data_IF_471407062728
#
_entry.id   IF_471407062728
#
_cell.length_a   1.000
_cell.length_b   1.000
_cell.length_c   1.000
_cell.angle_alpha   90.00
_cell.angle_beta   90.00
_cell.angle_gamma   90.00
#
_symmetry.space_group_name_H-M   'P 1'
#
loop_
_entity.id
_entity.type
_entity.pdbx_description
1 polymer ?
#
# COMPACT_ATOMS: atom_id res chain seq x y z
N UNK A 1 -16.12 -13.87 -3.86
CA UNK A 1 -14.99 -13.70 -3.34
C UNK A 1 -14.39 -12.24 -3.05
N UNK A 2 -14.73 -11.53 -2.22
CA UNK A 2 -14.04 -10.00 -2.33
C UNK A 2 -13.34 -10.03 -1.66
N UNK A 3 -12.06 -9.99 -2.62
CA UNK A 3 -10.52 -9.96 -1.79
C UNK A 3 -9.73 -8.52 -2.13
N UNK A 4 -10.37 -7.54 -2.17
CA UNK A 4 -10.39 -6.08 -2.84
C UNK A 4 -9.80 -5.18 -1.24
N UNK A 5 -10.03 -5.56 -0.56
CA UNK A 5 -9.70 -4.58 0.93
C UNK A 5 -8.23 -4.82 1.15
N UNK A 6 -7.90 -6.20 1.64
CA UNK A 6 -6.51 -6.58 1.73
C UNK A 6 -5.68 -6.49 0.83
N UNK A 7 -6.28 -6.37 -0.78
CA UNK A 7 -5.15 -6.16 -1.40
C UNK A 7 -5.06 -4.94 -1.98
N UNK A 8 -5.67 -3.63 -1.42
CA UNK A 8 -5.50 -2.39 -1.76
C UNK A 8 -4.72 -2.03 -0.81
N UNK A 9 -4.44 -2.53 0.41
CA UNK A 9 -4.38 -2.34 1.32
C UNK A 9 -2.18 -2.42 1.12
N UNK A 10 -2.21 -3.80 1.04
CA UNK A 10 -0.90 -4.12 0.11
C UNK A 10 -0.51 -3.52 -0.69
N UNK A 11 -1.12 -2.71 -1.75
CA UNK A 11 -0.71 -1.97 -2.75
C UNK A 11 -0.57 -0.89 -2.18
N UNK A 12 -0.88 -0.43 -1.27
CA UNK A 12 -0.60 1.17 -0.70
C UNK A 12 0.53 1.05 0.04
N UNK A 13 0.82 -0.30 1.05
CA UNK A 13 2.36 -0.40 1.47
C UNK A 13 3.53 0.14 0.78
N UNK A 14 3.28 -0.38 -0.73
CA UNK A 14 4.24 -0.30 -2.08
C UNK A 14 4.29 0.86 -2.88
N UNK A 15 3.56 1.28 -3.07
CA UNK A 15 3.05 2.70 -3.68
C UNK A 15 3.57 4.24 -2.82
N UNK A 16 2.96 4.46 -1.53
CA UNK A 16 3.68 5.54 -0.40
C UNK A 16 4.99 5.46 -0.38
N UNK A 17 5.92 4.26 -0.27
CA UNK A 17 7.11 4.53 -0.73
C UNK A 17 7.81 5.16 -1.58
N UNK A 18 7.14 5.25 -3.16
CA UNK A 18 7.29 5.59 -3.87
C UNK A 18 7.10 7.06 -4.22
N UNK A 19 6.26 7.00 -3.64
CA UNK A 19 5.86 8.94 -3.22
C UNK A 19 6.26 9.67 -3.00
N UNK A 20 7.30 9.01 -1.27
CA UNK A 20 8.40 9.37 -0.66
C UNK A 20 9.39 9.37 -1.31
N UNK A 21 9.10 8.18 -2.07
CA UNK A 21 11.40 8.30 -2.76
C UNK A 21 11.32 9.73 -3.67
N UNK A 22 10.47 9.87 -4.57
CA UNK A 22 10.23 10.95 -5.98
C UNK A 22 9.88 12.03 -4.66
N UNK A 23 9.79 12.37 -3.66
CA UNK A 23 10.13 13.82 -2.81
C UNK A 23 11.35 14.10 -2.30
N UNK A 24 11.73 12.85 -1.77
CA UNK A 24 13.20 12.59 -1.73
C UNK A 24 13.76 13.51 -2.86
N UNK A 25 14.21 12.71 -3.92
CA UNK A 25 14.56 13.47 -5.39
C UNK A 25 14.41 14.57 -5.69
N UNK A 26 12.94 15.20 -5.78
CA UNK A 26 12.41 16.87 -5.76
C UNK A 26 13.61 17.49 -4.92
N UNK A 27 13.50 17.32 -3.61
CA UNK A 27 14.35 17.62 -2.68
C UNK A 27 15.64 17.64 -2.66
N UNK A 28 16.15 16.69 -3.48
CA UNK A 28 17.76 16.76 -4.05
C UNK A 28 17.86 17.99 -4.78
N UNK A 29 17.01 17.96 -6.03
CA UNK A 29 17.07 18.67 -6.53
C UNK A 29 16.93 20.38 -6.56
N UNK A 30 16.14 20.36 -5.64
CA UNK A 30 16.02 21.81 -4.90
C UNK A 30 17.14 22.32 -4.06
N UNK A 31 17.95 21.33 -3.85
CA UNK A 31 19.31 21.76 -3.13
C UNK A 31 20.69 22.22 -3.70
N UNK A 32 19.99 21.86 -5.52
CA UNK A 32 21.09 22.33 -6.37
C UNK A 32 21.83 21.08 -6.81
N UNK A 33 21.63 19.43 -6.38
CA UNK A 33 21.98 18.54 -7.33
C UNK A 33 21.49 18.48 -8.53
N UNK A 34 22.29 18.04 -9.16
CA UNK A 34 22.14 18.41 -10.89
C UNK A 34 21.02 17.77 -11.63
N UNK A 35 20.23 18.17 -12.03
CA UNK A 35 19.13 17.42 -12.86
C UNK A 35 19.70 15.95 -14.00
N UNK A 36 19.85 15.01 -13.85
CA UNK A 36 20.12 13.99 -14.94
C UNK A 36 19.07 14.09 -16.11
N UNK A 37 19.57 13.31 -17.13
CA UNK A 37 18.72 13.61 -18.33
C UNK A 37 17.91 12.01 -18.79
N UNK A 38 17.81 11.69 -17.64
CA UNK A 38 16.35 10.27 -17.88
C UNK A 38 15.00 10.95 -17.76
N UNK A 39 14.36 11.05 -18.61
CA UNK A 39 12.82 10.99 -18.53
C UNK A 39 12.20 10.39 -18.35
N UNK A 40 12.62 8.81 -19.12
CA UNK A 40 11.76 7.44 -18.73
C UNK A 40 11.78 6.89 -17.40
N UNK A 41 11.69 7.15 -16.18
CA UNK A 41 11.72 6.46 -14.83
C UNK A 41 10.91 5.38 -14.86
N UNK A 42 10.07 4.97 -15.49
CA UNK A 42 9.52 3.57 -15.63
C UNK A 42 10.25 2.41 -16.14
N UNK A 43 11.29 2.74 -17.12
CA UNK A 43 11.98 1.66 -17.94
C UNK A 43 13.04 1.20 -17.37
N UNK A 44 13.21 -0.05 -17.51
CA UNK A 44 14.22 -1.01 -16.62
C UNK A 44 15.44 -0.38 -16.88
N UNK A 45 15.82 0.33 -18.03
CA UNK A 45 17.29 1.22 -18.26
C UNK A 45 17.63 2.17 -17.03
N UNK A 46 16.67 2.75 -16.45
CA UNK A 46 17.07 3.80 -15.67
C UNK A 46 17.03 3.02 -14.43
N UNK A 47 15.98 1.93 -14.01
CA UNK A 47 16.26 0.90 -12.86
C UNK A 47 17.68 0.01 -12.82
N UNK A 48 18.38 0.02 -13.95
CA UNK A 48 19.58 -0.55 -13.91
C UNK A 48 20.41 0.36 -12.77
N UNK A 49 20.35 2.06 -13.40
CA UNK A 49 20.99 2.84 -12.77
C UNK A 49 21.10 2.92 -11.57
N UNK A 50 19.44 3.26 -11.04
CA UNK A 50 19.16 3.76 -10.09
C UNK A 50 19.47 2.35 -8.98
N UNK A 51 19.26 1.04 -9.45
CA UNK A 51 20.50 -0.18 -8.41
C UNK A 51 21.28 -0.14 -8.46
N UNK A 52 22.15 0.38 -9.11
CA UNK A 52 23.66 0.82 -9.02
C UNK A 52 24.00 1.79 -7.76
N UNK A 53 22.91 2.69 -7.37
CA UNK A 53 23.61 3.31 -6.10
C UNK A 53 22.71 2.76 -5.19
N UNK A 54 21.59 2.17 -5.31
CA UNK A 54 20.82 1.47 -4.43
C UNK A 54 22.00 0.22 -3.38
N UNK A 55 22.59 -0.33 -4.20
CA UNK A 55 24.04 -1.12 -3.55
C UNK A 55 24.46 -0.39 -3.16
N UNK A 56 24.82 1.18 -3.08
CA UNK A 56 25.79 1.59 -2.39
C UNK A 56 25.37 1.62 -0.93
N UNK A 57 24.12 1.46 -0.41
CA UNK A 57 23.63 1.85 0.91
C UNK A 57 22.64 0.88 1.43
N UNK A 58 22.19 0.02 0.84
CA UNK A 58 21.21 -1.01 1.03
C UNK A 58 21.78 -2.76 0.65
N UNK A 59 21.44 -3.26 1.93
CA UNK A 59 22.05 -4.85 2.07
C UNK A 59 21.27 -5.37 0.76
N UNK A 60 22.25 -6.58 0.28
CA UNK A 60 21.44 -7.16 -1.05
C UNK A 60 20.00 -8.00 -0.63
N UNK A 61 20.11 -8.41 0.87
CA UNK A 61 19.14 -9.39 1.01
C UNK A 61 17.87 -8.46 1.15
N UNK A 62 17.97 -7.14 1.52
CA UNK A 62 16.49 -6.35 1.64
C UNK A 62 16.62 -5.83 -0.09
N UNK A 63 17.44 -5.53 -1.06
CA UNK A 63 17.28 -5.47 -2.49
C UNK A 63 16.16 -6.92 -3.12
N UNK A 64 17.10 -8.03 -2.66
CA UNK A 64 15.71 -9.03 -2.82
C UNK A 64 14.68 -9.20 -2.68
N UNK A 65 13.99 -8.67 -1.51
CA UNK A 65 12.83 -8.32 -0.73
C UNK A 65 11.93 -7.37 -1.47
N UNK A 66 12.81 -6.46 -2.00
CA UNK A 66 12.02 -5.40 -2.80
C UNK A 66 11.72 -5.79 -4.19
N UNK A 67 12.85 -6.66 -5.02
CA UNK A 67 12.22 -6.87 -6.03
C UNK A 67 11.11 -8.35 -6.13
N UNK A 68 11.34 -8.93 -5.63
CA UNK A 68 9.96 -10.25 -5.02
C UNK A 68 8.41 -9.22 -4.67
N UNK A 69 8.86 -8.38 -3.75
CA UNK A 69 7.14 -7.66 -3.40
C UNK A 69 6.91 -6.53 -4.43
N UNK A 70 8.03 -6.52 -5.00
CA UNK A 70 7.67 -5.06 -6.34
C UNK A 70 7.31 -5.73 -7.33
N UNK A 71 7.63 -7.27 -7.79
CA UNK A 71 7.29 -8.38 -9.24
C UNK A 71 5.60 -8.52 -8.40
N UNK A 72 5.36 -8.80 -7.17
CA UNK A 72 4.12 -9.32 -6.73
C UNK A 72 3.19 -8.46 -7.04
N UNK A 73 3.62 -7.13 -6.65
CA UNK A 73 2.87 -5.68 -6.83
C UNK A 73 2.62 -5.46 -7.95
N UNK A 74 3.14 -5.32 -8.91
CA UNK A 74 2.75 -5.07 -10.65
C UNK A 74 2.22 -6.15 -10.44
N UNK A 75 2.76 -7.34 -10.76
CA UNK A 75 1.30 -8.51 -11.33
C UNK A 75 -0.20 -8.28 -10.27
N UNK A 76 -0.02 -7.97 -9.41
CA UNK A 76 -1.51 -7.98 -8.48
C UNK A 76 -2.35 -6.62 -9.23
N UNK A 77 -1.65 -5.17 -9.24
CA UNK A 77 -2.26 -4.72 -10.06
C UNK A 77 -2.82 -4.45 -11.86
N UNK A 78 -1.54 -5.41 -11.98
CA UNK A 78 -2.59 -5.79 -13.41
C UNK A 78 -3.75 -6.53 -13.76
N UNK A 79 -4.32 -7.23 -12.38
CA UNK A 79 -5.87 -7.66 -11.94
C UNK A 79 -6.59 -6.76 -11.71
N UNK A 80 -6.28 -5.62 -11.33
CA UNK A 80 -7.59 -4.63 -11.32
C UNK A 80 -8.46 -4.08 -12.42
N UNK A 81 -9.80 -4.13 -12.08
CA UNK A 81 -10.42 -3.27 -12.95
C UNK A 81 -10.21 -1.88 -12.44
N UNK A 82 -10.53 -0.68 -13.35
CA UNK A 82 -10.16 0.47 -12.62
C UNK A 82 -11.35 1.25 -13.41
N UNK A 83 -11.14 2.40 -12.76
CA UNK A 83 -11.87 3.40 -13.68
C UNK A 83 -11.55 3.90 -14.61
N UNK A 84 -11.25 4.55 -15.95
CA UNK A 84 -10.57 5.48 -16.79
C UNK A 84 -10.02 6.03 -16.15
N UNK A 85 -10.17 7.49 -15.54
CA UNK A 85 -9.34 8.22 -14.84
C UNK A 85 -8.20 8.16 -13.98
N UNK A 86 -7.67 6.43 -13.72
CA UNK A 86 -6.67 6.07 -12.93
C UNK A 86 -5.92 5.18 -13.93
N UNK A 87 -6.41 5.07 -14.81
CA UNK A 87 -5.54 3.27 -15.66
C UNK A 87 -4.05 3.64 -15.96
N UNK A 88 -4.25 5.38 -16.47
CA UNK A 88 -2.89 5.46 -16.85
C UNK A 88 -1.49 5.97 -15.80
N UNK A 89 -2.54 6.48 -14.46
CA UNK A 89 -1.54 6.30 -13.42
C UNK A 89 -0.68 5.09 -12.83
N UNK A 90 -1.68 4.21 -12.69
CA UNK A 90 -1.79 2.92 -12.46
C UNK A 90 -1.10 1.89 -13.46
N UNK A 91 -1.19 2.18 -14.41
CA UNK A 91 -0.18 1.52 -15.43
C UNK A 91 1.35 1.87 -15.09
N UNK A 92 1.56 3.26 -15.50
CA UNK A 92 2.68 3.49 -14.53
C UNK A 92 3.81 3.08 -13.49
N UNK A 93 2.68 3.07 -12.41
CA UNK A 93 3.48 2.56 -11.40
C UNK A 93 3.43 0.86 -11.89
N UNK A 94 2.46 -0.12 -11.88
CA UNK A 94 2.73 -1.34 -12.63
C UNK A 94 4.13 -1.48 -13.01
N UNK A 95 4.35 -0.53 -13.64
CA UNK A 95 5.41 -0.34 -15.04
C UNK A 95 6.95 -0.17 -14.28
N UNK A 96 6.65 0.47 -13.40
CA UNK A 96 7.72 1.29 -12.09
C UNK A 96 8.26 0.34 -11.42
N UNK A 97 7.38 -0.65 -11.15
CA UNK A 97 7.50 -1.96 -9.74
C UNK A 97 8.09 -3.02 -10.99
N UNK A 98 7.49 -3.26 -11.73
CA UNK A 98 7.98 -4.65 -12.48
C UNK A 98 9.65 -4.22 -13.37
N UNK A 99 10.08 -3.21 -13.81
CA UNK A 99 11.05 -2.47 -13.87
C UNK A 99 12.29 -2.87 -12.90
N UNK A 100 11.82 -2.49 -11.68
CA UNK A 100 12.51 -2.06 -10.68
C UNK A 100 12.85 -3.99 -9.86
N UNK A 101 11.82 -4.77 -10.21
CA UNK A 101 12.32 -6.05 -10.02
C UNK A 101 12.89 -6.71 -10.78
N UNK A 102 12.90 -6.51 -12.01
CA UNK A 102 14.13 -6.82 -13.23
C UNK A 102 14.92 -6.25 -13.00
N UNK A 103 15.65 -4.89 -12.82
CA UNK A 103 16.74 -4.43 -12.66
C UNK A 103 17.85 -5.42 -11.31
N UNK A 104 16.92 -5.46 -10.43
CA UNK A 104 17.52 -6.24 -9.11
C UNK A 104 17.72 -7.68 -9.16
N UNK A 105 16.99 -8.39 -10.00
CA UNK A 105 17.44 -10.04 -10.59
C UNK A 105 18.39 -10.16 -11.69
N UNK A 106 18.54 -9.11 -12.53
CA UNK A 106 19.29 -9.44 -13.14
C UNK A 106 20.71 -9.31 -12.20
N UNK A 107 20.97 -8.36 -11.19
CA UNK A 107 22.16 -8.29 -10.51
C UNK A 107 22.74 -9.80 -9.80
N UNK A 108 23.76 -10.76 -10.02
CA UNK A 108 24.45 -11.87 -9.58
C UNK A 108 24.21 -11.69 -7.96
N UNK A 109 24.26 -10.71 -7.29
CA UNK A 109 24.65 -10.79 -5.88
C UNK A 109 22.79 -10.83 -5.15
N UNK A 110 21.99 -10.27 -5.70
CA UNK A 110 20.83 -10.27 -5.83
C UNK A 110 20.23 -11.83 -6.17
N UNK A 111 20.65 -12.70 -7.10
CA UNK A 111 19.82 -13.61 -8.16
C UNK A 111 19.91 -14.94 -7.10
N UNK A 112 20.81 -14.90 -5.99
CA UNK A 112 20.76 -16.74 -5.32
C UNK A 112 19.81 -16.21 -3.60
N UNK A 113 19.40 -17.12 -3.61
CA UNK A 113 18.75 -17.93 -2.15
C UNK A 113 17.53 -17.63 -2.23
N UNK A 114 17.20 -18.58 -1.52
CA UNK A 114 15.98 -19.34 -1.13
C UNK A 114 15.21 -18.07 -0.42
N UNK A 115 13.58 -18.12 -1.10
CA UNK A 115 12.69 -16.51 -0.57
C UNK A 115 12.28 -16.69 0.98
N UNK A 116 12.48 -15.65 1.78
CA UNK A 116 12.60 -15.72 2.79
C UNK A 116 11.28 -15.89 3.35
N UNK A 117 10.32 -16.06 4.31
CA UNK A 117 8.72 -16.04 4.42
C UNK A 117 7.91 -14.73 4.46
N UNK A 118 7.35 -14.41 3.51
CA UNK A 118 6.61 -13.71 2.63
C UNK A 118 5.97 -12.13 3.77
N UNK A 119 7.36 -11.57 4.04
CA UNK A 119 6.18 -9.74 4.88
C UNK A 119 5.27 -9.65 3.55
N UNK A 120 4.27 -9.63 3.51
CA UNK A 120 3.23 -8.55 2.93
C UNK A 120 3.56 -6.95 2.81
N UNK A 121 4.79 -6.57 3.00
CA UNK A 121 5.12 -5.51 2.25
C UNK A 121 6.92 -5.34 2.79
N UNK A 122 7.06 -3.88 1.80
CA UNK A 122 8.58 -3.55 1.94
C UNK A 122 8.46 -3.06 3.20
N UNK A 123 9.23 -3.46 4.21
CA UNK A 123 9.03 -2.27 5.52
C UNK A 123 9.50 -0.93 4.97
N UNK A 124 9.71 -0.07 6.17
CA UNK A 124 9.93 1.41 5.74
C UNK A 124 11.24 1.12 5.12
N UNK A 125 11.77 2.15 4.04
CA UNK A 125 12.75 2.21 3.48
C UNK A 125 13.69 2.70 3.67
N UNK A 126 15.00 2.34 3.99
CA UNK A 126 16.05 2.80 5.20
C UNK A 126 16.45 4.41 4.41
N UNK A 127 16.81 5.03 5.40
CA UNK A 127 16.78 6.40 5.56
C UNK A 127 18.18 7.16 4.74
N UNK A 128 19.03 5.48 4.68
CA UNK A 128 20.57 6.08 4.47
C UNK A 128 20.11 5.66 2.76
N UNK A 129 19.50 6.30 1.82
CA UNK A 129 19.65 6.22 0.66
C UNK A 129 19.94 7.45 -0.08
N UNK A 130 21.49 7.48 -1.18
CA UNK A 130 22.10 8.61 -1.94
C UNK A 130 20.94 9.24 -2.66
N UNK A 131 19.54 9.97 -2.12
CA UNK A 131 19.13 10.43 -3.02
C UNK A 131 19.53 11.82 -4.06
N UNK A 132 20.89 12.26 -3.52
CA UNK A 132 21.48 13.35 -4.43
C UNK A 132 22.13 12.59 -5.75
N UNK A 133 22.41 11.15 -5.30
CA UNK A 133 23.27 10.55 -6.50
C UNK A 133 21.51 9.98 -7.67
N UNK A 134 20.73 10.18 -6.99
CA UNK A 134 19.31 9.50 -8.21
C UNK A 134 18.80 10.83 -8.58
N UNK A 135 19.08 11.49 -7.84
CA UNK A 135 18.44 12.80 -8.64
C UNK A 135 19.82 13.17 -9.88
N UNK A 136 20.92 13.03 -9.65
CA UNK A 136 21.70 13.24 -10.86
C UNK A 136 21.34 11.88 -11.82
N UNK A 137 20.64 11.18 -12.01
CA UNK A 137 20.35 9.91 -12.96
C UNK A 137 18.85 10.63 -13.74
N UNK A 138 18.04 11.37 -13.16
CA UNK A 138 16.64 11.83 -13.31
C UNK A 138 16.69 13.37 -13.99
N UNK A 139 15.79 13.94 -15.01
CA UNK A 139 15.35 15.35 -14.88
C UNK A 139 14.04 15.30 -13.74
N UNK A 140 13.93 17.03 -13.36
CA UNK A 140 13.23 17.22 -12.12
C UNK A 140 11.70 16.79 -12.80
N UNK A 141 11.37 17.20 -14.07
CA UNK A 141 9.73 17.11 -14.66
C UNK A 141 9.60 15.70 -14.08
N UNK A 142 10.68 14.16 -14.37
CA UNK A 142 10.23 13.20 -14.05
C UNK A 142 10.31 12.76 -12.81
N UNK A 143 10.95 13.54 -11.82
CA UNK A 143 11.01 13.48 -10.53
C UNK A 143 9.10 13.75 -10.19
N UNK A 144 8.64 14.86 -10.29
CA UNK A 144 7.51 15.12 -10.12
C UNK A 144 6.61 14.60 -10.96
N UNK A 145 6.60 13.91 -12.37
CA UNK A 145 5.82 13.35 -12.81
C UNK A 145 5.34 11.72 -11.76
N UNK A 146 6.95 11.20 -11.31
CA UNK A 146 6.63 10.07 -10.61
C UNK A 146 6.09 10.35 -9.39
N UNK A 147 6.47 11.51 -8.49
CA UNK A 147 5.53 11.92 -7.42
C UNK A 147 4.14 12.07 -7.75
N UNK A 148 3.91 12.47 -8.65
CA UNK A 148 2.29 12.87 -9.12
C UNK A 148 1.60 11.46 -9.11
N UNK A 149 2.20 10.82 -9.88
CA UNK A 149 1.44 9.88 -10.63
C UNK A 149 1.56 8.60 -8.91
N UNK A 150 1.96 8.37 -8.27
CA UNK A 150 2.54 7.64 -7.29
C UNK A 150 1.31 8.44 -6.39
N UNK A 151 1.24 9.15 -5.88
CA UNK A 151 0.33 10.09 -4.97
C UNK A 151 -1.06 9.83 -5.72
N UNK A 152 -1.27 9.54 -6.61
CA UNK A 152 -2.74 9.61 -7.41
C UNK A 152 -2.88 8.45 -7.07
N UNK A 153 -1.97 7.18 -7.13
CA UNK A 153 -2.68 6.15 -6.94
C UNK A 153 -2.82 5.68 -5.82
N UNK A 154 -1.83 6.13 -4.63
CA UNK A 154 -1.94 5.88 -3.02
C UNK A 154 -3.24 6.46 -2.82
N UNK A 155 -3.44 7.46 -3.50
CA UNK A 155 -5.18 8.32 -2.76
C UNK A 155 -5.69 7.45 -3.48
N UNK A 156 -5.79 6.60 -4.35
CA UNK A 156 -7.19 5.58 -4.77
C UNK A 156 -7.02 4.63 -4.13
N UNK A 157 -5.90 4.46 -3.60
CA UNK A 157 -5.68 3.00 -2.82
C UNK A 157 -6.46 3.77 -1.39
N UNK A 158 -5.66 4.92 -0.50
CA UNK A 158 -6.61 5.41 0.68
C UNK A 158 -8.09 5.46 0.50
N UNK A 159 -8.89 5.91 -0.68
CA UNK A 159 -10.00 6.26 -0.56
C UNK A 159 -10.43 4.79 -0.88
N UNK A 160 -10.08 3.61 -1.52
CA UNK A 160 -10.95 2.40 -1.74
C UNK A 160 -10.39 1.57 -0.56
N UNK A 161 -9.19 1.20 -0.54
CA UNK A 161 -9.16 0.42 1.21
C UNK A 161 -10.01 0.97 2.19
N UNK A 162 -10.93 0.37 2.91
CA UNK A 162 -11.67 0.17 3.91
C UNK A 162 -10.86 0.86 5.21
N UNK A 163 -10.70 1.98 5.39
CA UNK A 163 -9.93 2.56 6.40
C UNK A 163 -9.95 1.66 7.37
N UNK A 164 -8.85 0.57 8.54
CA UNK A 164 -8.89 0.03 9.66
C UNK A 164 -9.97 0.71 10.86
N UNK A 165 -11.02 0.04 11.09
CA UNK A 165 -11.88 0.30 12.26
C UNK A 165 -10.44 1.21 13.30
N UNK A 166 -10.73 1.95 14.16
CA UNK A 166 -10.36 2.77 15.43
C UNK A 166 -10.94 1.54 16.46
N UNK A 167 -10.57 2.22 17.40
CA UNK A 167 -10.42 1.24 18.80
C UNK A 167 -11.86 1.01 19.10
N UNK A 168 -12.93 1.98 18.96
CA UNK A 168 -13.95 2.14 19.41
C UNK A 168 -15.08 1.61 18.17
N UNK A 169 -14.14 1.75 17.01
CA UNK A 169 -15.45 0.71 16.10
C UNK A 169 -15.16 -0.69 15.93
N UNK A 170 -13.67 -1.45 16.37
CA UNK A 170 -13.64 -2.18 16.43
C UNK A 170 -14.26 -3.14 17.42
N UNK A 171 -14.53 -2.47 19.07
CA UNK A 171 -15.29 -2.95 20.11
C UNK A 171 -16.73 -3.02 19.46
N UNK A 172 -17.29 -2.04 18.89
CA UNK A 172 -18.54 -2.19 18.49
C UNK A 172 -18.54 -3.22 17.20
N UNK A 173 -17.87 -3.38 16.28
CA UNK A 173 -18.06 -4.69 15.33
C UNK A 173 -17.95 -6.05 16.14
N UNK A 174 -16.97 -6.19 17.26
CA UNK A 174 -16.89 -7.58 18.09
C UNK A 174 -17.86 -7.24 19.27
N UNK A 175 -18.57 -6.45 19.56
CA UNK A 175 -19.86 -6.62 20.17
C UNK A 175 -20.85 -7.17 19.49
N UNK A 176 -21.01 -6.39 18.36
CA UNK A 176 -22.37 -6.87 17.33
C UNK A 176 -21.58 -8.09 16.54
N UNK A 177 -20.37 -8.85 16.17
CA UNK A 177 -20.22 -10.30 16.57
C UNK A 177 -20.06 -11.55 16.85
N UNK A 178 -20.68 -10.61 18.51
CA UNK A 178 -20.79 -11.54 19.46
C UNK A 178 -22.58 -11.79 19.76
N UNK A 179 -23.17 -11.24 19.12
CA UNK A 179 -24.59 -11.29 18.91
C UNK A 179 -25.47 -9.98 20.05
N UNK A 180 -24.54 -9.18 20.79
CA UNK A 180 -24.88 -8.02 21.29
C UNK A 180 -26.08 -7.06 20.44
N UNK A 181 -27.08 -6.79 21.35
CA UNK A 181 -28.12 -5.96 20.57
C UNK A 181 -27.80 -4.73 21.20
N UNK A 182 -27.86 -3.81 20.15
CA UNK A 182 -27.72 -1.99 19.86
C UNK A 182 -27.48 -1.57 20.85
N UNK A 183 -28.82 -1.60 22.18
CA UNK A 183 -28.73 -0.86 23.22
C UNK A 183 -28.04 -1.55 24.61
N UNK A 184 -27.71 -2.55 24.71
CA UNK A 184 -26.52 -3.18 25.18
C UNK A 184 -25.47 -2.89 25.15
N UNK A 185 -24.93 -3.06 24.14
CA UNK A 185 -23.28 -2.75 23.33
C UNK A 185 -23.67 -0.97 23.79
N UNK A 186 -24.38 -0.19 23.24
CA UNK A 186 -24.25 1.19 23.52
C UNK A 186 -23.85 1.50 24.98
N UNK A 187 -24.63 1.06 26.09
CA UNK A 187 -24.42 1.25 27.44
C UNK A 187 -22.94 0.70 27.62
N UNK A 188 -22.73 -0.53 27.14
CA UNK A 188 -21.51 -0.87 27.75
C UNK A 188 -20.09 -0.04 27.18
N UNK A 189 -20.43 -0.09 26.10
CA UNK A 189 -19.67 1.35 25.65
C UNK A 189 -19.79 2.82 25.77
N UNK A 190 -20.42 3.25 27.22
CA UNK A 190 -20.97 4.84 27.83
C UNK A 190 -21.41 5.42 26.94
N UNK A 191 -21.90 4.80 25.98
CA UNK A 191 -22.84 5.90 24.40
C UNK A 191 -24.15 5.77 24.90
N UNK A 192 -24.92 6.90 24.13
CA UNK A 192 -26.31 6.75 24.00
C UNK A 192 -26.41 5.37 22.83
N UNK A 193 -27.74 4.86 22.51
CA UNK A 193 -27.86 4.22 21.62
C UNK A 193 -28.16 4.73 20.09
N UNK A 194 -28.95 6.22 19.57
CA UNK A 194 -28.36 6.86 18.65
C UNK A 194 -27.10 7.51 18.31
N UNK A 195 -25.95 7.42 19.51
CA UNK A 195 -24.77 7.91 19.19
C UNK A 195 -24.20 6.63 18.53
N UNK A 196 -24.53 4.85 19.03
CA UNK A 196 -23.59 3.88 18.68
C UNK A 196 -24.09 3.84 17.38
N UNK A 197 -25.72 3.59 16.75
CA UNK A 197 -26.22 3.60 15.49
C UNK A 197 -25.61 4.62 14.57
N UNK A 198 -25.32 5.74 15.13
CA UNK A 198 -24.59 6.72 13.88
C UNK A 198 -23.30 6.08 13.46
N UNK A 199 -22.15 5.72 14.85
CA UNK A 199 -20.99 5.35 14.02
C UNK A 199 -21.41 3.91 13.63
N UNK A 200 -21.78 3.23 13.66
CA UNK A 200 -21.98 2.44 13.21
C UNK A 200 -22.60 2.82 11.17
N UNK A 201 -23.86 3.54 11.19
CA UNK A 201 -23.74 3.70 10.07
C UNK A 201 -23.04 4.77 9.32
N UNK A 202 -22.01 5.06 9.76
CA UNK A 202 -20.74 6.07 9.24
C UNK A 202 -19.80 5.20 8.63
N UNK A 203 -19.93 4.17 9.43
CA UNK A 203 -18.71 2.97 9.41
C UNK A 203 -19.13 2.47 8.20
N UNK A 204 -20.29 1.85 8.03
CA UNK A 204 -21.04 1.23 6.24
C UNK A 204 -20.73 2.09 5.73
N UNK A 205 -21.47 3.25 5.77
CA UNK A 205 -21.33 4.20 4.75
C UNK A 205 -19.54 4.23 4.15
N UNK A 206 -18.75 4.36 4.91
CA UNK A 206 -16.86 3.95 4.82
C UNK A 206 -16.67 2.82 4.18
N UNK A 207 -16.91 1.81 4.56
CA UNK A 207 -16.87 0.05 4.25
C UNK A 207 -17.58 0.17 2.98
N UNK A 208 -18.46 1.00 2.65
CA UNK A 208 -19.36 0.57 1.27
C UNK A 208 -21.01 -0.19 1.67
N UNK A 209 -21.10 -0.71 2.48
CA UNK A 209 -21.94 -1.32 3.14
C UNK A 209 -23.48 -1.16 3.37
N UNK A 210 -24.54 -1.97 3.09
CA UNK A 210 -25.74 -1.80 3.51
C UNK A 210 -26.02 -1.81 4.81
N UNK A 211 -25.75 -2.80 5.82
CA UNK A 211 -26.43 -3.34 6.37
C UNK A 211 -25.25 -3.55 7.66
N UNK A 212 -25.59 -3.62 9.41
CA UNK A 212 -24.83 -4.41 10.04
C UNK A 212 -24.42 -6.28 9.93
N UNK A 213 -25.50 -6.69 9.46
CA UNK A 213 -25.23 -8.10 9.29
C UNK A 213 -23.50 -8.47 7.69
N UNK A 214 -23.88 -7.51 6.84
CA UNK A 214 -22.75 -7.26 5.60
C UNK A 214 -21.40 -7.12 6.38
N UNK A 215 -21.79 -5.50 7.47
CA UNK A 215 -20.90 -5.04 7.89
C UNK A 215 -19.80 -6.36 8.88
N UNK A 216 -20.81 -6.73 9.67
CA UNK A 216 -20.42 -8.21 10.43
C UNK A 216 -18.96 -9.46 9.39
N UNK A 217 -20.00 -9.66 8.65
CA UNK A 217 -19.18 -10.59 7.66
C UNK A 217 -17.90 -9.80 7.08
N UNK A 218 -18.19 -8.90 6.73
CA UNK A 218 -16.89 -8.21 6.33
C UNK A 218 -16.09 -8.15 7.55
N UNK A 219 -16.03 -7.75 8.67
CA UNK A 219 -15.41 -6.96 9.46
C UNK A 219 -14.69 -8.99 9.84
N UNK A 220 -15.40 -9.84 9.76
CA UNK A 220 -14.83 -11.57 9.94
C UNK A 220 -14.40 -11.84 8.93
N UNK A 221 -14.17 -11.26 7.82
CA UNK A 221 -13.37 -11.89 6.68
C UNK A 221 -11.95 -11.27 6.68
N UNK A 222 -11.82 -9.91 6.83
CA UNK A 222 -10.73 -8.69 7.40
C UNK A 222 -9.65 -9.57 8.43
N UNK A 223 -10.37 -10.42 9.56
CA UNK A 223 -10.18 -10.68 10.92
C UNK A 223 -10.10 -9.47 11.34
N UNK A 224 -10.83 -8.51 11.34
CA UNK A 224 -10.76 -7.70 12.89
C UNK A 224 -11.31 -7.78 14.00
N UNK A 225 -12.31 -8.75 13.55
CA UNK A 225 -13.42 -9.30 14.81
C UNK A 225 -13.23 -11.10 14.44
N UNK A 226 -13.58 -11.76 15.67
CA UNK A 226 -13.80 -13.07 15.99
C UNK A 226 -15.31 -13.04 16.35
N UNK A 227 -16.06 -14.63 15.70
CA UNK A 227 -17.31 -14.59 15.44
C UNK A 227 -16.91 -15.69 16.84
N UNK A 228 -17.85 -16.18 18.38
CA UNK A 228 -17.78 -16.88 18.74
C UNK A 228 -18.53 -18.17 18.20
N UNK A 229 -16.82 -19.14 17.67
CA UNK A 229 -17.94 -20.70 17.33
C UNK A 229 -18.73 -21.43 18.71
N UNK A 230 -20.33 -21.04 18.22
CA UNK A 230 -21.02 -21.73 19.12
C UNK A 230 -21.08 -22.91 19.11
N UNK A 231 -20.63 -23.73 20.04
CA UNK A 231 -20.35 -24.91 20.68
C UNK A 231 -21.47 -25.52 20.72
N UNK A 232 -22.31 -26.02 19.46
CA UNK A 232 -23.69 -26.58 19.76
C UNK A 232 -23.90 -27.76 21.00
N UNK A 233 -24.60 -27.39 21.96
CA UNK A 233 -25.44 -28.51 22.65
C UNK A 233 -26.92 -28.68 21.94
#
# INVERSE_FOLDING_TARGET
>A
MDIGGDQLGVLLGHVAPIEQYAIRIAEAHSLGHGPGGQTDVWGVEFQRKAHKVWKETLPPQFLRQVAYSYERCAWLMASFLLDEMIIGDWENIARYLAAVAAAIAEDPDCAEQETPPDPLGIGQMPEAIHYEKLAELMSIDAAERLRATAGVVALHCRLKSPAAPNEVQLASLQGLANGEKHAELAKRLGYSERHLQRILADMWRQFGLDNATEGVAFAVAEGWVTVPRNVAR
#
